data_IF_552654282512
#
_entry.id   IF_552654282512
#
_cell.length_a   1.000
_cell.length_b   1.000
_cell.length_c   1.000
_cell.angle_alpha   90.00
_cell.angle_beta   90.00
_cell.angle_gamma   90.00
#
_symmetry.space_group_name_H-M   'P 1'
#
loop_
_entity.id
_entity.type
_entity.pdbx_description
1 polymer ?
#
# COMPACT_ATOMS: atom_id res chain seq x y z
N UNK A 1 -16.32 -0.74 1.24
CA UNK A 1 -15.61 -1.47 2.15
C UNK A 1 -14.19 -1.01 3.49
N UNK A 2 -13.45 -0.34 2.70
CA UNK A 2 -12.91 0.18 3.04
C UNK A 2 -12.89 1.32 4.58
N UNK A 3 -13.60 2.18 4.44
CA UNK A 3 -15.03 2.92 5.46
C UNK A 3 -15.39 1.72 6.44
N UNK A 4 -15.78 0.43 6.43
CA UNK A 4 -16.89 -0.23 7.03
C UNK A 4 -15.43 -1.15 7.79
N UNK A 5 -14.29 -1.10 7.00
CA UNK A 5 -13.26 -2.25 7.83
C UNK A 5 -12.26 -1.19 8.76
N UNK A 6 -12.58 0.46 8.48
CA UNK A 6 -11.28 0.75 9.49
C UNK A 6 -11.54 0.67 10.58
N UNK A 7 -12.89 1.22 11.67
CA UNK A 7 -12.78 0.90 12.98
C UNK A 7 -12.34 -0.39 13.77
N UNK A 8 -12.18 -1.16 13.14
CA UNK A 8 -11.71 -2.88 12.97
C UNK A 8 -10.53 -2.88 13.03
N UNK A 9 -9.71 -2.47 12.12
CA UNK A 9 -8.72 -2.35 11.80
C UNK A 9 -7.52 -1.32 12.16
N UNK A 10 -8.38 0.01 12.33
CA UNK A 10 -7.67 0.93 13.62
C UNK A 10 -7.48 0.95 14.60
N UNK A 11 -7.74 0.00 15.40
CA UNK A 11 -7.71 -0.87 17.11
C UNK A 11 -7.18 -2.08 17.14
N UNK A 12 -6.71 -2.63 15.58
CA UNK A 12 -5.65 -3.84 15.73
C UNK A 12 -4.62 -3.39 16.75
N UNK A 13 -4.08 -4.12 17.42
CA UNK A 13 -2.69 -3.91 18.13
C UNK A 13 -1.55 -3.70 16.66
N UNK A 14 -0.66 -2.62 17.52
CA UNK A 14 0.38 -2.39 17.05
C UNK A 14 1.48 -3.62 16.53
N UNK A 15 1.42 -3.93 17.53
CA UNK A 15 2.47 -5.66 17.06
C UNK A 15 1.26 -6.72 16.12
N UNK A 16 0.14 -6.91 15.84
CA UNK A 16 -0.38 -7.48 15.08
C UNK A 16 -0.61 -6.97 13.62
N UNK A 17 -0.79 -5.53 13.52
CA UNK A 17 -0.36 -4.79 12.57
C UNK A 17 0.85 -5.45 11.94
N UNK A 18 2.05 -5.48 12.62
CA UNK A 18 3.36 -5.88 12.17
C UNK A 18 3.55 -7.56 12.35
N UNK A 19 2.96 -8.32 12.07
CA UNK A 19 2.87 -9.43 12.06
C UNK A 19 1.56 -9.68 10.65
N UNK A 20 1.01 -8.95 10.25
CA UNK A 20 0.34 -9.49 8.90
C UNK A 20 1.30 -8.41 8.23
N UNK A 21 2.09 -7.52 8.19
CA UNK A 21 3.23 -7.04 7.51
C UNK A 21 4.12 -8.10 7.07
N UNK A 22 4.88 -8.74 8.26
CA UNK A 22 5.45 -9.75 8.04
C UNK A 22 5.06 -11.18 7.51
N UNK A 23 4.09 -11.49 7.76
CA UNK A 23 3.39 -12.55 6.30
C UNK A 23 2.96 -12.12 4.94
N UNK A 24 3.33 -11.05 4.71
CA UNK A 24 2.88 -10.12 3.25
C UNK A 24 4.06 -10.04 2.92
N UNK A 25 5.59 -9.64 3.32
CA UNK A 25 6.48 -9.57 2.88
C UNK A 25 7.36 -11.55 2.72
N UNK A 26 6.90 -12.36 3.46
CA UNK A 26 7.16 -13.77 3.64
C UNK A 26 6.40 -14.10 1.88
N UNK A 27 5.34 -13.50 1.93
CA UNK A 27 4.52 -14.48 0.80
C UNK A 27 4.91 -13.39 -0.32
N UNK A 28 5.63 -12.36 -0.65
CA UNK A 28 6.06 -11.49 -1.69
C UNK A 28 7.59 -12.11 -2.00
N UNK A 29 8.28 -12.21 -1.01
CA UNK A 29 9.41 -13.26 -1.15
C UNK A 29 9.19 -14.77 -1.45
N UNK A 30 8.26 -15.51 -1.10
CA UNK A 30 7.84 -16.90 -1.69
C UNK A 30 7.65 -16.66 -3.50
N UNK A 31 7.31 -15.62 -3.68
CA UNK A 31 7.01 -15.39 -5.26
C UNK A 31 7.75 -13.94 -5.79
N UNK A 32 8.70 -13.85 -5.62
CA UNK A 32 9.87 -13.34 -6.00
C UNK A 32 10.04 -13.14 -7.34
N UNK A 33 10.24 -14.81 -8.43
CA UNK A 33 10.41 -14.89 -9.57
C UNK A 33 9.61 -14.37 -10.27
N UNK A 34 7.99 -14.96 -9.77
CA UNK A 34 6.65 -14.38 -10.52
C UNK A 34 6.37 -12.48 -10.91
N UNK A 35 6.57 -12.59 -9.50
CA UNK A 35 6.74 -10.98 -9.55
C UNK A 35 7.54 -10.35 -10.19
N UNK A 36 8.53 -10.95 -10.69
CA UNK A 36 9.64 -10.09 -11.24
C UNK A 36 9.07 -10.62 -12.68
N UNK A 37 8.98 -11.72 -13.36
CA UNK A 37 8.46 -12.07 -14.45
C UNK A 37 7.38 -10.83 -14.91
N UNK A 38 6.01 -11.23 -13.84
CA UNK A 38 5.36 -10.24 -14.68
C UNK A 38 5.61 -8.87 -14.72
N UNK A 39 6.23 -8.46 -13.82
CA UNK A 39 6.84 -6.86 -14.00
C UNK A 39 7.79 -6.74 -15.55
N UNK A 40 8.50 -7.85 -15.60
CA UNK A 40 9.27 -7.28 -16.91
C UNK A 40 8.57 -7.40 -18.21
N UNK A 41 7.64 -8.20 -17.90
CA UNK A 41 6.55 -8.43 -19.39
C UNK A 41 5.75 -7.23 -19.70
N UNK A 42 5.32 -6.91 -17.91
CA UNK A 42 4.36 -5.69 -18.09
C UNK A 42 5.44 -4.05 -19.20
N UNK A 43 6.42 -3.88 -18.32
CA UNK A 43 7.53 -2.63 -18.40
C UNK A 43 8.05 -2.88 -19.22
N UNK A 44 8.66 -3.91 -19.78
CA UNK A 44 9.86 -3.76 -20.23
C UNK A 44 11.19 -4.10 -20.20
N UNK A 45 11.19 -4.21 -18.96
CA UNK A 45 12.40 -4.34 -18.07
C UNK A 45 12.77 -5.41 -17.93
N UNK A 46 14.55 -5.16 -17.86
CA UNK A 46 15.82 -6.78 -17.62
C UNK A 46 15.19 -7.53 -16.67
N UNK A 47 14.77 -9.05 -16.81
CA UNK A 47 14.62 -9.71 -16.02
C UNK A 47 15.21 -9.47 -15.07
N UNK A 48 16.44 -9.70 -15.32
CA UNK A 48 17.80 -9.46 -13.50
C UNK A 48 17.31 -8.43 -13.05
N UNK A 49 16.96 -7.41 -13.54
CA UNK A 49 16.73 -5.89 -13.03
C UNK A 49 15.30 -5.78 -12.34
N UNK A 50 14.06 -6.54 -13.16
CA UNK A 50 13.14 -6.74 -12.51
C UNK A 50 12.84 -7.35 -11.12
N UNK A 51 13.55 -8.91 -11.49
CA UNK A 51 13.40 -9.65 -10.01
C UNK A 51 14.10 -8.88 -9.08
N UNK A 52 15.54 -8.23 -8.97
CA UNK A 52 16.72 -8.07 -8.13
C UNK A 52 15.88 -6.43 -7.17
N UNK A 53 15.27 -5.51 -8.12
CA UNK A 53 15.14 -4.08 -7.69
C UNK A 53 13.44 -4.11 -7.97
N UNK A 54 12.89 -4.51 -8.97
CA UNK A 54 11.35 -4.29 -8.89
C UNK A 54 10.37 -5.50 -7.61
N UNK A 55 11.08 -6.68 -7.14
CA UNK A 55 10.08 -7.46 -6.64
C UNK A 55 11.16 -7.49 -5.54
N UNK A 56 12.43 -6.88 -5.23
CA UNK A 56 13.21 -7.50 -3.97
C UNK A 56 12.56 -6.12 -3.11
N UNK A 57 12.98 -4.79 -3.71
CA UNK A 57 12.88 -3.70 -2.96
C UNK A 57 11.33 -4.01 -2.31
N UNK A 58 10.46 -3.21 -3.23
CA UNK A 58 9.09 -3.94 -2.44
C UNK A 58 8.88 -4.71 -1.40
N UNK A 59 9.49 -5.72 -1.52
CA UNK A 59 9.68 -7.02 -0.70
C UNK A 59 10.23 -6.60 1.06
N UNK A 60 11.61 -5.90 0.72
CA UNK A 60 12.30 -5.03 1.58
C UNK A 60 11.15 -4.22 2.29
N UNK A 61 10.39 -3.59 1.88
CA UNK A 61 9.75 -2.42 1.93
C UNK A 61 8.65 -2.86 3.08
N UNK A 62 8.03 -3.91 2.97
CA UNK A 62 7.16 -4.55 3.76
C UNK A 62 7.98 -5.34 5.19
N UNK A 63 8.91 -5.36 5.59
CA UNK A 63 10.15 -6.26 6.22
C UNK A 63 10.69 -4.74 7.28
N UNK A 64 10.48 -3.66 6.73
CA UNK A 64 10.52 -2.95 7.26
C UNK A 64 9.63 -1.75 8.03
N UNK A 65 8.91 -2.01 7.17
CA UNK A 65 7.33 -1.63 8.21
C UNK A 65 7.08 -2.55 8.64
N UNK A 66 7.04 -3.98 8.64
CA UNK A 66 6.68 -4.72 9.90
C UNK A 66 7.81 -4.41 11.05
N UNK A 67 8.99 -4.73 11.00
CA UNK A 67 9.62 -3.94 12.02
C UNK A 67 9.05 -2.83 12.75
N UNK A 68 8.95 -1.26 12.09
CA UNK A 68 8.71 -0.01 12.43
C UNK A 68 7.51 0.31 13.28
N UNK A 69 6.65 -0.39 12.60
CA UNK A 69 5.00 -1.15 13.11
C UNK A 69 5.21 -1.49 14.93
N UNK A 70 6.00 -2.20 15.38
CA UNK A 70 6.78 -2.92 16.27
C UNK A 70 7.37 -1.83 17.27
N UNK A 71 7.67 -0.96 17.01
CA UNK A 71 8.72 -0.14 17.56
C UNK A 71 8.38 1.41 17.72
N UNK A 72 7.12 1.88 16.84
CA UNK A 72 7.12 3.10 17.07
C UNK A 72 6.80 3.20 18.16
N UNK A 73 7.20 4.84 18.77
CA UNK A 73 6.29 5.09 19.69
C UNK A 73 5.00 5.85 19.29
N UNK A 74 3.89 5.14 19.16
CA UNK A 74 2.27 5.25 18.89
C UNK A 74 1.73 6.57 20.31
N UNK A 75 2.29 6.51 21.32
CA UNK A 75 1.99 7.37 22.71
C UNK A 75 3.50 7.97 22.89
N UNK A 76 3.11 9.34 23.67
CA UNK A 76 4.43 9.93 24.33
C UNK A 76 3.65 11.02 24.95
N UNK A 77 4.37 10.62 26.34
CA UNK A 77 4.18 11.79 27.79
C UNK A 77 5.13 12.87 27.76
N UNK A 78 4.35 13.99 27.49
CA UNK A 78 5.31 15.45 27.71
C UNK A 78 4.52 15.75 28.94
N UNK A 79 4.91 15.95 30.06
CA UNK A 79 4.48 16.74 31.48
C UNK A 79 3.49 15.76 31.63
N UNK A 80 2.55 16.31 31.26
CA UNK A 80 1.20 16.00 32.27
C UNK A 80 0.15 15.84 30.99
N UNK A 81 0.69 15.90 29.92
CA UNK A 81 -0.04 15.42 28.57
C UNK A 81 0.12 14.42 28.09
N UNK A 82 -0.59 13.80 27.63
CA UNK A 82 -0.73 11.91 26.24
C UNK A 82 -0.95 12.59 25.03
N UNK A 83 0.27 12.85 23.93
CA UNK A 83 0.36 12.78 22.65
C UNK A 83 0.15 11.68 21.93
N UNK A 84 -0.89 10.86 21.49
CA UNK A 84 -1.49 9.98 20.58
C UNK A 84 -1.39 10.21 19.53
N UNK A 85 -0.84 9.03 18.12
CA UNK A 85 -0.32 9.02 17.29
C UNK A 85 -1.51 7.82 16.37
N UNK A 86 -2.78 8.65 16.42
CA UNK A 86 -3.61 7.90 15.05
C UNK A 86 -3.88 7.76 13.96
N UNK A 87 -4.60 6.81 13.59
CA UNK A 87 -4.54 6.91 11.85
C UNK A 87 -5.57 7.54 11.38
N UNK A 88 -4.91 8.23 10.07
CA UNK A 88 -5.75 8.82 9.37
C UNK A 88 -7.34 8.76 8.85
N UNK A 89 -7.19 7.80 8.99
CA UNK A 89 -8.88 6.90 7.88
C UNK A 89 -8.12 5.68 6.61
N UNK A 90 -9.04 6.29 5.43
CA UNK A 90 -9.19 5.58 4.78
C UNK A 90 -7.94 6.42 3.40
N UNK A 91 -7.39 5.59 3.32
CA UNK A 91 -5.94 6.31 2.33
C UNK A 91 -6.40 5.97 0.64
N UNK A 92 -6.62 7.11 -0.32
CA UNK A 92 -6.63 6.51 -1.57
C UNK A 92 -5.16 6.47 -1.98
N UNK A 93 -4.98 4.65 -2.45
CA UNK A 93 -3.33 4.60 -2.87
C UNK A 93 -3.28 5.00 -4.54
N UNK A 94 -3.06 5.97 -5.40
CA UNK A 94 -2.76 6.10 -6.43
C UNK A 94 -0.81 5.85 -7.21
N UNK A 95 -0.92 5.21 -8.07
CA UNK A 95 0.45 4.69 -8.30
C UNK A 95 0.92 4.48 -9.94
N UNK A 96 2.05 5.25 -10.33
CA UNK A 96 2.35 5.56 -11.96
C UNK A 96 2.81 3.65 -12.13
N UNK A 97 3.22 3.49 -13.13
CA UNK A 97 4.17 2.13 -13.83
C UNK A 97 5.55 1.91 -14.53
N UNK A 98 6.58 2.72 -13.91
CA UNK A 98 7.42 2.79 -14.14
C UNK A 98 8.37 1.71 -13.21
N UNK A 99 8.36 2.36 -11.75
CA UNK A 99 8.32 1.13 -10.34
C UNK A 99 7.00 0.82 -9.91
N UNK A 100 6.69 -0.03 -10.39
CA UNK A 100 4.81 -0.15 -10.17
C UNK A 100 4.41 -0.87 -8.60
N UNK A 101 4.78 -1.58 -8.45
CA UNK A 101 5.24 -2.44 -7.29
C UNK A 101 6.07 -1.82 -6.10
N UNK A 102 7.02 -1.25 -5.88
CA UNK A 102 8.12 -0.59 -5.81
C UNK A 102 7.18 0.81 -4.40
N UNK A 103 6.09 1.32 -5.72
CA UNK A 103 5.35 2.72 -5.58
C UNK A 103 4.34 2.23 -4.75
N UNK A 104 3.72 0.82 -5.05
CA UNK A 104 2.50 0.61 -3.97
C UNK A 104 3.22 0.51 -2.85
N UNK A 105 4.09 -0.49 -2.76
CA UNK A 105 4.63 -1.02 -1.42
C UNK A 105 5.07 0.27 -0.40
N UNK A 106 5.38 1.48 -0.94
CA UNK A 106 5.94 2.60 -0.12
C UNK A 106 4.64 3.48 -0.04
N UNK A 107 3.66 3.21 -0.58
CA UNK A 107 2.22 3.83 0.16
C UNK A 107 1.43 2.63 1.14
N UNK A 108 1.16 1.30 0.32
CA UNK A 108 0.69 0.68 1.18
C UNK A 108 0.98 -0.06 2.63
N UNK A 109 2.20 0.06 2.63
CA UNK A 109 2.51 -0.60 3.52
C UNK A 109 3.02 0.14 4.78
N UNK A 110 3.18 1.86 4.71
CA UNK A 110 3.14 2.66 5.88
C UNK A 110 1.97 2.97 6.01
N UNK A 111 0.66 2.64 4.95
CA UNK A 111 -1.03 2.78 5.61
C UNK A 111 -1.23 1.70 6.42
N UNK A 112 -1.21 0.82 5.87
CA UNK A 112 -1.33 -0.73 6.90
C UNK A 112 -0.81 -0.59 8.38
N UNK A 113 0.67 -0.15 8.10
CA UNK A 113 0.96 -0.25 9.45
C UNK A 113 0.68 1.20 10.71
N UNK A 114 0.24 2.02 10.03
CA UNK A 114 -0.33 3.18 10.97
C UNK A 114 -1.38 2.63 11.50
N UNK A 115 -2.52 2.20 10.73
CA UNK A 115 -3.54 1.67 11.21
C UNK A 115 -4.95 2.21 10.24
N UNK A 116 -4.69 2.40 9.05
CA UNK A 116 -5.28 2.99 7.98
C UNK A 116 -5.77 1.99 6.97
N UNK A 117 -6.84 2.14 6.08
CA UNK A 117 -7.42 1.17 5.16
C UNK A 117 -7.04 1.89 4.09
N UNK A 118 -6.67 0.94 2.85
CA UNK A 118 -6.43 1.46 2.03
C UNK A 118 -7.50 0.89 0.44
N UNK A 119 -7.46 1.91 -0.43
CA UNK A 119 -7.95 1.56 -1.35
C UNK A 119 -7.06 2.04 -2.35
N UNK A 120 -6.18 1.04 -3.40
CA UNK A 120 -5.31 1.17 -4.81
C UNK A 120 -5.58 1.40 -5.58
N UNK A 121 -5.57 2.41 -6.63
CA UNK A 121 -5.55 2.23 -7.90
C UNK A 121 -3.98 2.24 -8.76
N UNK A 122 -3.75 1.26 -9.11
CA UNK A 122 -2.25 0.79 -10.00
C UNK A 122 -2.32 1.51 -11.29
N UNK A 123 -1.29 1.74 -11.47
CA UNK A 123 -1.31 2.62 -13.47
C UNK A 123 -1.93 1.11 -13.94
N UNK A 124 -3.14 1.62 -14.83
CA UNK A 124 -3.52 0.44 -16.32
C UNK A 124 -2.36 0.16 -17.16
N UNK A 125 -1.51 0.62 -17.07
CA UNK A 125 -0.42 0.38 -18.00
C UNK A 125 0.63 -1.01 -17.43
N UNK A 126 0.39 -0.84 -15.52
CA UNK A 126 1.31 -2.41 -15.42
C UNK A 126 0.28 -2.96 -14.29
N UNK A 127 -0.84 -2.68 -14.34
CA UNK A 127 -1.78 -3.27 -13.16
C UNK A 127 -1.49 -4.87 -12.78
N UNK A 128 -0.65 -5.73 -13.18
CA UNK A 128 -0.95 -7.20 -12.75
C UNK A 128 0.24 -7.46 -11.38
N UNK A 129 0.84 -7.13 -11.68
CA UNK A 129 1.72 -7.12 -10.13
C UNK A 129 1.17 -6.35 -8.53
N UNK A 130 0.19 -5.80 -9.22
CA UNK A 130 -0.74 -5.13 -7.89
C UNK A 130 -2.04 -6.72 -7.53
N UNK A 131 -2.48 -7.12 -8.58
CA UNK A 131 -2.99 -8.29 -8.25
C UNK A 131 -2.61 -9.11 -7.65
N UNK A 132 -1.10 -9.61 -7.75
CA UNK A 132 -0.68 -10.82 -7.03
C UNK A 132 -0.13 -10.01 -5.72
N UNK A 133 0.53 -8.90 -5.27
CA UNK A 133 0.02 -8.36 -4.17
C UNK A 133 -1.27 -8.38 -3.36
N UNK A 134 -2.05 -8.59 -4.39
CA UNK A 134 -3.57 -8.46 -3.10
C UNK A 134 -3.86 -10.12 -2.91
N UNK A 135 -3.32 -11.11 -3.18
CA UNK A 135 -3.52 -12.35 -3.47
C UNK A 135 -2.61 -12.64 -2.40
N UNK A 136 -1.24 -12.11 -2.05
CA UNK A 136 -0.31 -12.25 -1.06
C UNK A 136 -1.34 -11.45 0.17
N UNK A 137 -1.80 -10.54 0.26
CA UNK A 137 -2.17 -10.05 1.16
C UNK A 137 -3.79 -10.53 1.56
N UNK A 138 -4.17 -11.55 0.90
CA UNK A 138 -5.51 -11.99 1.07
C UNK A 138 -4.80 -13.15 1.87
N UNK A 139 -3.80 -13.83 1.20
CA UNK A 139 -3.17 -14.46 2.24
C UNK A 139 -2.70 -14.98 3.17
N UNK A 140 -2.67 -13.94 3.49
CA UNK A 140 -1.95 -13.30 4.88
C UNK A 140 -2.90 -12.90 5.41
N UNK A 141 -3.88 -13.31 6.04
CA UNK A 141 -5.18 -13.06 6.28
C UNK A 141 -5.48 -11.89 6.65
N UNK A 142 -5.31 -10.78 5.99
CA UNK A 142 -5.45 -9.16 6.17
C UNK A 142 -7.35 -9.16 6.23
N UNK A 143 -7.80 -8.75 7.46
CA UNK A 143 -9.04 -8.46 7.28
C UNK A 143 -10.20 -7.70 6.02
N UNK A 144 -11.01 -8.59 5.26
CA UNK A 144 -11.66 -7.86 4.31
C UNK A 144 -12.00 -6.52 4.89
N UNK A 145 -11.74 -5.62 3.67
CA UNK A 145 -12.13 -4.62 3.49
C UNK A 145 -10.77 -3.49 3.80
N UNK A 146 -9.79 -3.94 4.50
CA UNK A 146 -8.50 -3.36 5.14
C UNK A 146 -7.63 -2.83 3.84
N UNK A 147 -7.61 -3.82 2.83
CA UNK A 147 -6.58 -3.70 1.39
C UNK A 147 -7.90 -3.91 0.41
N UNK A 148 -8.10 -2.76 -0.82
CA UNK A 148 -8.73 -2.64 -2.34
C UNK A 148 -8.09 -2.65 -3.06
N UNK A 149 -8.52 -3.56 -4.11
CA UNK A 149 -7.87 -2.86 -5.03
C UNK A 149 -8.87 -2.77 -6.50
N UNK A 150 -8.63 -1.43 -7.02
CA UNK A 150 -9.36 -0.92 -8.27
C UNK A 150 -8.43 -0.29 -9.06
N UNK A 151 -8.91 -1.39 -10.32
CA UNK A 151 -8.81 -1.15 -12.30
C UNK A 151 -9.17 0.04 -12.62
N UNK A 152 -8.62 0.97 -13.55
CA UNK A 152 -9.63 1.41 -13.95
C UNK A 152 -8.13 3.13 -14.57
N UNK A 153 -8.62 3.54 -15.80
CA UNK A 153 -7.80 5.20 -15.97
C UNK A 153 -7.75 6.38 -15.03
N UNK A 154 -7.11 6.93 -14.73
CA UNK A 154 -6.76 8.31 -13.98
C UNK A 154 -8.01 8.75 -13.97
N UNK A 155 -8.57 9.51 -15.55
CA UNK A 155 -9.50 10.25 -15.92
C UNK A 155 -10.92 9.72 -15.09
N UNK A 156 -11.35 8.50 -15.19
CA UNK A 156 -12.52 7.97 -14.52
C UNK A 156 -12.27 7.53 -12.51
N UNK A 157 -11.22 6.55 -12.96
CA UNK A 157 -11.48 6.09 -11.40
C UNK A 157 -10.26 6.96 -10.39
N UNK A 158 -9.48 7.30 -11.35
CA UNK A 158 -8.36 8.56 -10.26
C UNK A 158 -9.10 9.65 -9.57
N UNK A 159 -9.82 10.41 -10.90
CA UNK A 159 -11.20 11.40 -10.36
C UNK A 159 -12.06 11.24 -9.34
N UNK A 160 -12.71 10.11 -9.46
CA UNK A 160 -13.59 9.46 -9.13
C UNK A 160 -13.29 9.36 -7.10
N UNK A 161 -11.77 8.63 -7.42
CA UNK A 161 -11.19 8.13 -5.55
C UNK A 161 -11.31 9.30 -4.70
N UNK A 162 -10.46 10.57 -5.78
CA UNK A 162 -9.72 11.45 -5.26
C UNK A 162 -11.03 12.55 -4.76
N UNK A 163 -12.36 12.56 -5.32
CA UNK A 163 -13.38 12.63 -4.98
C UNK A 163 -14.03 12.09 -3.88
N UNK A 164 -13.70 11.31 -3.73
CA UNK A 164 -15.05 10.00 -2.80
C UNK A 164 -14.78 10.82 -1.43
N UNK A 165 -15.79 11.16 -0.94
CA UNK A 165 -16.58 11.60 0.63
C UNK A 165 -15.86 10.75 1.50
N UNK A 166 -15.51 9.78 1.31
CA UNK A 166 -15.00 8.74 2.21
C UNK A 166 -13.43 8.30 2.12
N UNK A 167 -12.75 9.37 1.54
CA UNK A 167 -11.39 9.09 1.09
C UNK A 167 -10.70 10.20 2.24
N UNK A 168 -9.96 9.90 3.46
CA UNK A 168 -9.63 10.58 4.36
C UNK A 168 -8.06 11.75 4.05
N UNK A 169 -7.83 10.47 2.74
CA UNK A 169 -6.24 10.73 2.36
C UNK A 169 -6.06 10.49 0.63
N UNK A 170 -5.11 10.79 0.26
CA UNK A 170 -5.29 10.74 -1.02
C UNK A 170 -3.15 10.61 -1.66
N UNK A 171 -2.51 9.07 -1.52
CA UNK A 171 -1.39 9.15 -1.35
C UNK A 171 -0.82 8.83 -2.97
N UNK A 172 -0.85 9.97 -3.88
CA UNK A 172 -0.16 10.22 -5.42
C UNK A 172 1.17 10.12 -5.86
N UNK A 173 1.55 9.06 -6.22
CA UNK A 173 2.53 9.65 -7.32
C UNK A 173 2.82 9.36 -9.08
N UNK A 174 2.96 10.27 -9.98
CA UNK A 174 2.25 9.83 -10.97
C UNK A 174 3.13 11.52 -11.94
N UNK A 175 2.43 12.43 -12.86
CA UNK A 175 2.68 13.26 -13.93
C UNK A 175 2.37 14.37 -13.18
N UNK A 176 2.97 15.34 -13.05
CA UNK A 176 3.49 17.03 -12.14
C UNK A 176 1.78 17.58 -12.88
N UNK A 177 1.34 17.01 -13.86
CA UNK A 177 -0.19 17.28 -14.98
C UNK A 177 -1.06 16.82 -13.92
N UNK A 178 -1.07 15.48 -13.32
CA UNK A 178 -1.91 14.46 -12.89
C UNK A 178 -1.62 14.72 -10.90
N UNK A 179 -0.87 14.82 -10.40
CA UNK A 179 -0.91 15.75 -9.12
C UNK A 179 -1.03 17.30 -9.00
N UNK A 180 -1.65 18.38 -9.82
CA UNK A 180 -2.07 19.66 -9.78
C UNK A 180 -3.20 19.05 -9.65
N UNK A 181 -4.10 18.14 -10.62
CA UNK A 181 -5.38 17.85 -10.77
C UNK A 181 -5.78 17.18 -9.35
N UNK A 182 -5.17 16.34 -8.87
CA UNK A 182 -5.34 15.74 -7.34
C UNK A 182 -5.56 16.56 -6.69
N UNK A 183 -4.75 18.00 -6.30
CA UNK A 183 -4.77 18.80 -5.21
C UNK A 183 -5.86 19.74 -5.60
N UNK A 184 -6.99 19.65 -6.31
CA UNK A 184 -7.68 20.45 -6.58
C UNK A 184 -9.08 19.93 -6.26
#
# INVERSE_FOLDING_TARGET
AARAAFDGWSRTPPAERAAFLQKIHEGMKARTDEIGRTIAAEVGMPLKLATRIQAGSPTFTFSMYAKLAGSFQWEEKIGNSLVMREPVGVVVCITPWNYPLHQIAAKVAPALAAGCTVVLKPSEVAPLNAFILAEIIDAAGVPKGVFNLVTGTGDAVGEALVRHPEADMVSFTGSTRAGKRVSE
#
